data_IF_527804534124
#
_entry.id   IF_527804534124
#
_cell.length_a   1.000
_cell.length_b   1.000
_cell.length_c   1.000
_cell.angle_alpha   90.00
_cell.angle_beta   90.00
_cell.angle_gamma   90.00
#
_symmetry.space_group_name_H-M   'P 1'
#
loop_
_entity.id
_entity.type
_entity.pdbx_description
1 polymer ?
#
# COMPACT_ATOMS: atom_id res chain seq x y z
N UNK A 1 -19.18 -69.12 -5.49
CA UNK A 1 -19.42 -68.32 -6.69
C UNK A 1 -20.31 -67.73 -6.31
N UNK A 2 -19.46 -66.08 -6.60
CA UNK A 2 -20.34 -65.14 -7.86
C UNK A 2 -21.98 -64.92 -7.97
N UNK A 3 -22.57 -63.87 -8.12
CA UNK A 3 -22.19 -62.19 -8.23
C UNK A 3 -23.15 -61.52 -8.01
N UNK A 4 -22.82 -60.26 -8.24
CA UNK A 4 -23.35 -58.66 -9.01
C UNK A 4 -23.39 -57.96 -7.18
N UNK A 5 -22.84 -56.67 -6.79
CA UNK A 5 -22.92 -55.82 -7.07
C UNK A 5 -24.30 -55.09 -7.41
N UNK A 6 -24.93 -53.91 -6.68
CA UNK A 6 -25.33 -53.24 -7.11
C UNK A 6 -25.18 -51.78 -6.29
N UNK A 7 -24.86 -50.81 -7.74
CA UNK A 7 -23.59 -49.46 -8.03
C UNK A 7 -25.45 -48.79 -8.11
N UNK A 8 -25.51 -47.79 -7.49
CA UNK A 8 -26.17 -46.85 -7.84
C UNK A 8 -25.68 -45.50 -6.65
N UNK A 9 -25.38 -44.59 -7.23
CA UNK A 9 -25.03 -43.36 -8.12
C UNK A 9 -26.19 -42.85 -7.05
N UNK A 10 -25.96 -41.82 -6.23
CA UNK A 10 -26.39 -40.14 -6.25
C UNK A 10 -25.39 -39.33 -6.61
N UNK A 11 -25.58 -38.86 -7.84
CA UNK A 11 -25.05 -37.52 -8.63
C UNK A 11 -26.41 -37.09 -9.21
N UNK A 12 -26.96 -36.28 -8.51
CA UNK A 12 -27.98 -35.03 -9.24
C UNK A 12 -28.71 -34.26 -8.33
N UNK A 13 -28.22 -33.48 -7.39
CA UNK A 13 -29.61 -32.68 -6.99
C UNK A 13 -28.79 -31.02 -7.24
N UNK A 14 -29.48 -30.76 -8.48
CA UNK A 14 -29.46 -29.83 -9.16
C UNK A 14 -29.12 -28.23 -8.55
N UNK A 15 -27.98 -27.84 -8.49
CA UNK A 15 -28.59 -26.26 -9.02
C UNK A 15 -28.35 -25.60 -9.69
N UNK A 16 -29.32 -25.11 -10.62
CA UNK A 16 -29.54 -24.92 -12.32
C UNK A 16 -28.65 -23.53 -12.71
N UNK A 17 -27.61 -23.59 -13.38
CA UNK A 17 -26.72 -23.07 -13.93
C UNK A 17 -27.44 -22.24 -15.25
N UNK A 18 -28.07 -21.09 -14.59
CA UNK A 18 -28.61 -20.06 -15.53
C UNK A 18 -27.35 -19.85 -16.60
N UNK A 19 -27.51 -20.47 -18.03
CA UNK A 19 -27.17 -20.12 -19.25
C UNK A 19 -26.99 -18.39 -19.39
N UNK A 20 -26.13 -17.58 -18.95
CA UNK A 20 -26.06 -16.39 -19.75
C UNK A 20 -25.39 -16.46 -21.16
N UNK A 21 -26.13 -16.72 -21.95
CA UNK A 21 -26.02 -16.06 -23.50
C UNK A 21 -24.90 -14.88 -23.72
N UNK A 22 -23.52 -15.20 -23.58
CA UNK A 22 -22.54 -14.22 -24.78
C UNK A 22 -23.30 -13.85 -25.67
N UNK A 23 -23.77 -12.57 -25.90
CA UNK A 23 -23.50 -11.78 -26.72
C UNK A 23 -22.41 -11.03 -27.63
N UNK A 24 -22.22 -11.62 -28.72
CA UNK A 24 -20.71 -10.95 -29.55
C UNK A 24 -21.35 -9.33 -29.70
N UNK A 25 -19.86 -8.98 -28.53
CA UNK A 25 -20.12 -7.68 -29.13
C UNK A 25 -19.12 -7.33 -30.03
N UNK A 26 -18.66 -6.95 -31.30
CA UNK A 26 -17.71 -6.87 -32.19
C UNK A 26 -17.11 -5.20 -31.52
N UNK A 27 -16.00 -5.52 -30.79
CA UNK A 27 -15.23 -4.56 -29.96
C UNK A 27 -13.71 -4.96 -30.90
N UNK A 28 -13.08 -4.14 -31.63
CA UNK A 28 -12.01 -4.18 -32.06
C UNK A 28 -11.34 -4.55 -30.71
N UNK A 29 -10.27 -5.39 -31.49
CA UNK A 29 -8.86 -5.61 -30.50
C UNK A 29 -7.90 -4.48 -30.98
N UNK A 30 -8.06 -3.22 -30.36
CA UNK A 30 -6.48 -2.68 -29.91
C UNK A 30 -5.94 -3.24 -28.51
N UNK A 31 -4.75 -3.93 -29.38
CA UNK A 31 -3.96 -4.57 -28.05
C UNK A 31 -3.05 -3.37 -27.48
N UNK A 32 -3.49 -2.64 -26.31
CA UNK A 32 -2.83 -1.91 -25.50
C UNK A 32 -1.89 -2.06 -24.49
N UNK A 33 -0.89 -1.74 -24.86
CA UNK A 33 0.58 -2.15 -24.52
C UNK A 33 0.24 -2.06 -23.00
N UNK A 34 1.29 -2.93 -22.15
CA UNK A 34 1.62 -2.65 -20.76
C UNK A 34 1.91 -1.01 -20.47
N UNK A 35 0.87 -0.35 -20.03
CA UNK A 35 1.11 0.89 -19.20
C UNK A 35 2.19 0.67 -18.01
N UNK A 36 3.24 0.50 -17.59
CA UNK A 36 4.45 0.50 -17.22
C UNK A 36 4.45 2.38 -16.64
N UNK A 37 3.75 2.62 -15.88
CA UNK A 37 3.46 4.19 -15.45
C UNK A 37 5.06 5.25 -15.82
N UNK A 38 4.65 6.00 -17.16
CA UNK A 38 5.61 6.68 -17.19
C UNK A 38 5.04 7.88 -16.29
N UNK A 39 5.99 8.01 -14.69
CA UNK A 39 5.79 9.17 -14.43
C UNK A 39 5.88 10.67 -14.43
N UNK A 40 6.53 10.51 -15.67
CA UNK A 40 7.56 11.79 -16.38
C UNK A 40 7.13 11.82 -17.95
N UNK A 41 5.52 12.17 -18.07
CA UNK A 41 5.52 13.31 -19.14
C UNK A 41 4.27 14.46 -19.04
N UNK A 42 4.63 15.28 -18.77
CA UNK A 42 4.09 16.76 -18.45
C UNK A 42 4.59 17.21 -20.07
N UNK A 43 4.00 17.55 -21.08
CA UNK A 43 4.25 18.28 -22.11
C UNK A 43 3.60 19.69 -22.20
N UNK A 44 5.28 20.54 -21.05
CA UNK A 44 5.04 21.72 -20.83
C UNK A 44 5.72 22.86 -22.25
N UNK A 45 4.32 22.97 -23.28
CA UNK A 45 4.71 24.26 -24.29
C UNK A 45 4.32 25.31 -23.31
N UNK A 46 5.47 25.81 -22.62
CA UNK A 46 5.82 26.99 -22.50
C UNK A 46 7.33 27.52 -22.13
N UNK A 47 7.79 28.57 -23.31
CA UNK A 47 9.22 28.79 -23.28
C UNK A 47 9.55 29.54 -22.14
N UNK A 48 9.68 28.95 -21.04
CA UNK A 48 10.34 29.89 -19.69
C UNK A 48 11.28 29.20 -19.34
N UNK A 49 12.61 29.66 -19.85
CA UNK A 49 14.20 29.62 -19.36
C UNK A 49 14.51 28.66 -18.00
N UNK A 50 14.70 27.47 -18.39
CA UNK A 50 15.76 26.53 -17.58
C UNK A 50 16.72 27.74 -16.81
N UNK A 51 16.39 27.91 -15.50
CA UNK A 51 17.12 28.67 -14.44
C UNK A 51 17.57 27.80 -13.52
N UNK A 52 18.70 26.98 -14.07
CA UNK A 52 19.89 26.38 -13.19
C UNK A 52 19.46 27.25 -11.74
N UNK A 53 19.79 26.87 -10.59
CA UNK A 53 20.66 27.64 -9.55
C UNK A 53 21.82 28.59 -9.91
N UNK A 54 21.47 29.09 -10.25
CA UNK A 54 23.00 30.20 -10.68
C UNK A 54 23.63 30.31 -9.37
N UNK A 55 25.05 30.55 -9.22
CA UNK A 55 26.29 30.28 -8.20
C UNK A 55 25.87 31.57 -7.75
N UNK A 56 25.58 31.54 -6.39
CA UNK A 56 25.09 32.68 -5.06
C UNK A 56 25.96 33.69 -5.88
N UNK A 57 25.46 34.68 -6.69
CA UNK A 57 26.06 36.09 -6.61
C UNK A 57 25.89 36.80 -5.41
N UNK A 58 27.11 37.45 -5.28
CA UNK A 58 27.60 38.33 -3.92
C UNK A 58 26.66 39.23 -3.81
N UNK A 59 25.34 39.25 -3.78
CA UNK A 59 24.63 40.22 -3.76
C UNK A 59 24.64 40.21 -2.33
N UNK A 60 25.77 40.93 -1.66
CA UNK A 60 26.07 41.84 -0.19
C UNK A 60 25.42 41.21 0.98
N UNK A 61 26.31 40.69 1.69
CA UNK A 61 25.97 39.80 3.40
C UNK A 61 25.58 40.95 4.01
N UNK A 62 24.75 41.50 3.49
CA UNK A 62 23.58 42.50 5.23
C UNK A 62 22.91 40.55 5.71
N UNK A 63 23.47 41.31 7.28
CA UNK A 63 22.94 40.16 8.25
C UNK A 63 21.35 40.16 8.06
N UNK A 64 20.22 39.25 7.48
CA UNK A 64 19.25 38.83 7.56
C UNK A 64 18.88 39.68 8.89
N UNK A 65 17.29 40.90 8.27
CA UNK A 65 16.95 41.00 9.47
C UNK A 65 16.43 40.15 10.29
N UNK A 66 16.76 40.89 11.75
CA UNK A 66 15.75 39.85 12.78
C UNK A 66 15.04 38.97 12.47
N UNK A 67 13.89 40.21 11.93
CA UNK A 67 12.42 39.55 11.60
C UNK A 67 12.76 38.06 10.15
N UNK A 68 13.55 37.97 9.61
CA UNK A 68 13.80 37.07 8.51
C UNK A 68 14.58 36.14 9.06
N UNK A 69 15.34 36.43 10.46
CA UNK A 69 15.92 34.86 11.20
C UNK A 69 15.09 33.86 11.73
N UNK A 70 14.07 35.47 12.77
CA UNK A 70 13.02 34.35 13.16
C UNK A 70 12.09 33.59 12.69
N UNK A 71 11.55 34.40 10.99
CA UNK A 71 11.05 33.33 10.24
C UNK A 71 11.55 32.27 9.93
N UNK A 72 12.67 32.31 9.43
CA UNK A 72 13.78 30.90 9.55
C UNK A 72 13.36 30.04 10.14
N UNK A 73 13.68 30.42 11.76
CA UNK A 73 13.63 29.93 12.60
C UNK A 73 12.34 28.94 12.82
N UNK A 74 11.66 29.66 13.13
CA UNK A 74 9.64 29.03 13.04
C UNK A 74 9.80 28.19 12.02
N UNK A 75 9.74 28.41 10.98
CA UNK A 75 10.01 27.79 9.44
C UNK A 75 10.72 26.56 9.74
N UNK A 76 11.55 26.40 10.08
CA UNK A 76 12.57 24.92 10.55
C UNK A 76 12.09 24.37 11.61
N UNK A 77 11.31 25.34 12.61
CA UNK A 77 10.71 24.47 13.88
C UNK A 77 9.12 23.84 13.52
N UNK A 78 8.37 24.44 12.50
CA UNK A 78 7.01 23.79 11.81
C UNK A 78 7.41 22.43 11.23
N UNK A 79 8.72 22.78 10.29
CA UNK A 79 9.45 21.69 9.49
C UNK A 79 9.71 20.50 10.55
N UNK A 80 10.39 20.62 11.76
CA UNK A 80 10.64 19.71 13.08
C UNK A 80 9.22 18.54 13.06
N UNK A 81 8.17 19.69 13.29
CA UNK A 81 7.11 19.31 13.71
C UNK A 81 6.52 18.07 12.73
N UNK A 82 6.22 18.99 12.05
CA UNK A 82 5.67 17.94 10.42
C UNK A 82 6.47 16.61 10.05
N UNK A 83 7.38 16.86 10.31
CA UNK A 83 8.48 15.52 10.30
C UNK A 83 8.44 14.33 11.24
N UNK A 84 7.98 14.82 12.42
CA UNK A 84 7.84 14.02 13.48
C UNK A 84 6.88 13.75 13.58
N UNK A 85 5.21 14.42 12.68
CA UNK A 85 4.06 13.64 12.96
C UNK A 85 4.25 12.36 11.80
N UNK A 86 4.37 12.91 10.57
CA UNK A 86 4.71 12.34 9.51
C UNK A 86 5.33 10.74 9.48
N UNK A 87 6.68 10.93 10.39
CA UNK A 87 7.30 9.76 11.00
C UNK A 87 6.27 8.60 11.76
N UNK A 88 5.66 9.21 12.89
CA UNK A 88 4.63 8.85 13.51
C UNK A 88 3.67 7.94 12.98
N UNK A 89 2.67 9.06 11.70
CA UNK A 89 2.30 8.01 11.51
C UNK A 89 2.51 6.77 10.34
N UNK A 90 3.74 7.03 9.93
CA UNK A 90 4.64 5.85 9.31
C UNK A 90 4.92 4.74 10.37
N UNK A 91 5.41 5.30 10.92
CA UNK A 91 5.55 3.88 12.10
C UNK A 91 4.35 3.44 12.48
N UNK A 92 3.23 3.87 12.83
CA UNK A 92 1.68 3.01 13.16
C UNK A 92 1.57 2.55 11.84
N UNK A 93 1.71 2.89 10.67
CA UNK A 93 1.16 2.28 9.56
C UNK A 93 2.14 0.88 9.58
N UNK A 94 3.13 1.09 9.86
CA UNK A 94 4.21 0.01 9.64
C UNK A 94 3.90 -0.94 10.48
N UNK A 95 3.65 -0.89 11.80
CA UNK A 95 2.94 -1.78 12.99
C UNK A 95 1.89 -2.27 12.12
N UNK A 96 0.66 -1.77 11.76
CA UNK A 96 -0.52 -2.11 11.46
C UNK A 96 -0.06 -3.10 10.38
N UNK A 97 0.98 -3.19 9.33
CA UNK A 97 1.28 -3.83 8.42
C UNK A 97 2.17 -4.95 8.87
N UNK A 98 2.62 -4.85 9.63
CA UNK A 98 3.69 -5.90 10.64
C UNK A 98 2.65 -6.64 11.43
N UNK A 99 1.83 -6.03 12.29
CA UNK A 99 0.88 -7.05 12.64
C UNK A 99 0.28 -8.38 12.54
N UNK A 100 0.32 -8.95 13.52
CA UNK A 100 -0.02 -10.70 13.41
C UNK A 100 -1.45 -10.41 13.39
N UNK A 101 -2.23 -11.47 12.42
CA UNK A 101 -3.72 -11.70 12.24
C UNK A 101 -4.24 -11.75 13.57
N UNK A 102 -5.37 -11.54 13.77
CA UNK A 102 -6.60 -11.02 15.46
C UNK A 102 -6.78 -12.97 15.28
N UNK A 103 -6.06 -13.63 16.46
CA UNK A 103 -6.66 -14.75 16.93
C UNK A 103 -8.26 -14.81 17.08
N UNK A 104 -8.31 -15.83 16.50
CA UNK A 104 -10.07 -16.33 16.20
C UNK A 104 -10.46 -15.10 15.07
N UNK A 105 -10.08 -14.71 14.16
CA UNK A 105 -10.25 -13.33 13.89
C UNK A 105 -11.70 -14.30 12.61
N UNK A 106 -12.19 -15.47 12.19
CA UNK A 106 -12.91 -15.79 11.91
C UNK A 106 -14.40 -15.83 12.92
N UNK A 107 -14.30 -15.72 13.99
CA UNK A 107 -15.49 -15.04 14.89
C UNK A 107 -15.92 -13.39 14.80
N UNK A 108 -14.89 -12.83 14.42
CA UNK A 108 -15.50 -10.98 13.70
C UNK A 108 -16.49 -11.24 12.71
N UNK A 109 -17.61 -10.48 13.20
CA UNK A 109 -18.73 -10.33 12.54
C UNK A 109 -19.19 -8.97 11.70
N UNK A 110 -17.56 -8.20 12.01
CA UNK A 110 -17.66 -6.78 11.48
C UNK A 110 -17.35 -6.86 9.87
N UNK A 111 -17.08 -6.13 9.07
CA UNK A 111 -16.69 -5.89 7.87
C UNK A 111 -14.98 -6.39 7.90
N UNK A 112 -14.55 -6.05 9.07
CA UNK A 112 -13.14 -6.33 9.05
C UNK A 112 -13.00 -7.48 8.85
N UNK A 113 -13.91 -8.78 8.99
CA UNK A 113 -13.53 -10.23 8.93
C UNK A 113 -12.77 -10.54 7.76
N UNK A 114 -13.07 -9.45 5.93
CA UNK A 114 -12.54 -10.29 5.04
C UNK A 114 -10.95 -9.36 5.35
N UNK A 115 -10.49 -8.24 5.53
CA UNK A 115 -9.28 -7.67 5.97
C UNK A 115 -8.34 -8.95 6.37
N UNK A 116 -9.27 -9.43 7.53
CA UNK A 116 -8.42 -10.31 8.72
C UNK A 116 -8.30 -11.54 7.88
N UNK A 117 -8.84 -12.07 7.31
CA UNK A 117 -9.41 -13.34 6.21
C UNK A 117 -7.63 -13.33 4.89
N UNK A 118 -8.17 -12.08 4.51
CA UNK A 118 -6.80 -11.56 3.78
C UNK A 118 -5.06 -12.22 4.07
N UNK A 119 -5.17 -10.76 5.65
CA UNK A 119 -4.05 -11.17 6.14
C UNK A 119 -3.80 -12.52 6.86
N UNK A 120 -4.54 -13.08 7.34
CA UNK A 120 -4.52 -14.49 7.72
C UNK A 120 -3.92 -15.32 6.75
N UNK A 121 -4.48 -15.35 5.42
CA UNK A 121 -4.20 -16.34 4.15
C UNK A 121 -2.62 -15.87 3.98
N UNK A 122 -2.46 -14.53 3.88
CA UNK A 122 -0.83 -13.91 3.45
C UNK A 122 0.31 -14.26 4.32
N UNK A 123 -0.15 -14.08 5.82
CA UNK A 123 0.50 -14.81 6.79
C UNK A 123 1.12 -16.15 6.64
N UNK A 124 -0.03 -16.96 6.75
CA UNK A 124 0.16 -18.19 6.39
C UNK A 124 1.05 -18.46 5.12
N UNK A 125 0.80 -17.83 3.78
CA UNK A 125 1.67 -17.95 2.79
C UNK A 125 3.29 -17.68 3.34
N UNK A 126 3.85 -16.27 3.58
CA UNK A 126 5.06 -16.10 4.63
C UNK A 126 5.70 -16.75 5.48
N UNK A 127 5.39 -17.98 6.02
CA UNK A 127 5.52 -18.62 7.36
C UNK A 127 7.02 -18.70 7.31
N UNK A 128 8.13 -18.60 6.57
CA UNK A 128 9.38 -18.84 6.54
C UNK A 128 10.23 -17.05 6.77
N UNK A 129 9.02 -16.04 6.49
CA UNK A 129 9.89 -14.66 6.80
C UNK A 129 8.76 -14.28 8.25
N UNK A 130 8.03 -14.96 8.94
CA UNK A 130 7.47 -14.67 10.34
C UNK A 130 8.98 -14.53 11.18
N UNK A 131 9.55 -14.87 10.97
CA UNK A 131 10.92 -14.48 12.56
C UNK A 131 11.35 -13.39 11.69
N UNK A 132 12.09 -12.70 10.58
CA UNK A 132 11.78 -11.58 10.59
C UNK A 132 10.87 -10.42 10.21
N UNK A 133 9.98 -10.78 10.18
CA UNK A 133 8.64 -10.22 10.74
C UNK A 133 8.52 -9.96 11.87
N UNK A 134 8.91 -10.67 13.13
CA UNK A 134 8.93 -10.43 14.47
C UNK A 134 10.15 -10.00 14.72
N UNK A 135 11.05 -10.01 14.34
CA UNK A 135 12.32 -9.06 14.70
C UNK A 135 12.53 -7.27 14.45
N UNK A 136 11.34 -7.63 13.01
CA UNK A 136 11.22 -6.14 12.56
C UNK A 136 10.26 -5.21 13.16
N UNK A 137 9.17 -6.19 14.14
CA UNK A 137 8.46 -5.61 15.10
C UNK A 137 8.73 -5.15 16.13
N UNK A 138 10.11 -5.94 17.06
CA UNK A 138 10.14 -5.77 18.15
C UNK A 138 11.07 -4.70 18.07
N UNK A 139 11.95 -3.74 17.08
CA UNK A 139 12.68 -3.09 16.69
C UNK A 139 12.13 -1.93 16.99
N UNK A 140 10.45 -1.93 15.83
CA UNK A 140 9.84 -0.90 15.83
C UNK A 140 9.22 -0.29 17.30
N UNK A 141 9.07 -1.37 18.35
CA UNK A 141 8.17 -1.45 19.83
C UNK A 141 9.37 -0.54 20.81
N UNK A 142 10.66 -0.89 20.57
CA UNK A 142 11.90 -0.30 21.00
C UNK A 142 12.06 1.33 21.29
N UNK A 143 11.97 1.41 19.76
CA UNK A 143 11.98 3.01 19.27
C UNK A 143 10.54 3.79 20.35
N UNK A 144 9.44 3.04 20.11
CA UNK A 144 8.30 3.55 20.86
C UNK A 144 8.48 3.97 22.50
N UNK A 145 9.54 2.62 23.13
CA UNK A 145 9.34 2.67 24.39
C UNK A 145 10.37 3.70 25.17
N UNK A 146 11.16 4.02 24.19
CA UNK A 146 12.40 5.09 24.45
C UNK A 146 12.22 6.33 23.95
#
# INVERSE_FOLDING_TARGET
MTVKENIYNNANAFGKRKNIERNKINGKDERSEVNSGDWFSSSCTESKSQQRPSSPTPTALLPPSPYMMELARLRREKLRIEEKMLLKRRQVLELERLRPPIEKWYEIKDHHFHHEAQRNNSYVKNQKMLPLIDERRRLLYETITS
#
